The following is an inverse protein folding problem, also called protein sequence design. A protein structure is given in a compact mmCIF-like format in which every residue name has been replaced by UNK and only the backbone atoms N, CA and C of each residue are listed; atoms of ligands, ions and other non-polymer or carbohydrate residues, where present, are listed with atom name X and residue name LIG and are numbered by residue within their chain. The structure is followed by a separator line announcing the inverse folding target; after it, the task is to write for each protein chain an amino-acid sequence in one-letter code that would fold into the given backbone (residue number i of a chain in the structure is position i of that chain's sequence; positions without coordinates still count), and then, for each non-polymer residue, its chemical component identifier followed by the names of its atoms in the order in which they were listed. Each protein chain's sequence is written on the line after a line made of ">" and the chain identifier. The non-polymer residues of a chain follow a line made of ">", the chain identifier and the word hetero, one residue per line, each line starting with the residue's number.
data_IF_312268966186
#
_entry.id   IF_312268966186
#
_cell.length_a   1.000
_cell.length_b   1.000
_cell.length_c   1.000
_cell.angle_alpha   90.00
_cell.angle_beta   90.00
_cell.angle_gamma   90.00
#
_symmetry.space_group_name_H-M   'P 1'
#
loop_
_entity.id
_entity.type
_entity.pdbx_description
1 polymer ?
#
# COMPACT_ATOMS: atom_id res chain seq x y z
N UNK A 1 -46.26 65.61 -26.86
CA UNK A 1 -46.98 66.64 -26.20
C UNK A 1 -47.18 66.00 -24.86
N UNK A 2 -47.28 66.47 -23.55
CA UNK A 2 -47.70 65.45 -22.22
C UNK A 2 -46.66 65.13 -21.73
N UNK A 3 -45.80 65.92 -20.52
CA UNK A 3 -44.61 65.84 -19.49
C UNK A 3 -45.62 65.28 -17.99
N UNK A 4 -45.01 64.93 -16.85
CA UNK A 4 -45.33 64.89 -15.95
C UNK A 4 -45.76 63.66 -15.01
N UNK A 5 -45.49 63.01 -13.66
CA UNK A 5 -44.32 63.76 -12.95
C UNK A 5 -43.91 62.83 -11.76
N UNK A 6 -42.55 63.43 -11.19
CA UNK A 6 -42.53 62.38 -9.81
C UNK A 6 -42.96 61.31 -9.25
N UNK A 7 -42.38 60.66 -8.41
CA UNK A 7 -42.40 60.78 -7.02
C UNK A 7 -41.12 59.67 -6.54
N UNK A 8 -40.29 60.28 -5.92
CA UNK A 8 -39.06 59.87 -4.89
C UNK A 8 -39.37 58.86 -4.02
N UNK A 9 -38.72 57.20 -4.19
CA UNK A 9 -38.13 56.64 -2.94
C UNK A 9 -36.68 56.35 -2.48
N UNK A 10 -35.79 57.38 -1.74
CA UNK A 10 -34.49 56.69 -1.93
C UNK A 10 -34.74 54.97 -0.98
N UNK A 11 -34.01 54.26 -1.53
CA UNK A 11 -33.88 53.04 -0.90
C UNK A 11 -32.24 52.58 -1.41
N UNK A 12 -31.24 52.83 -0.31
CA UNK A 12 -29.88 52.05 -1.04
C UNK A 12 -29.48 51.19 -1.13
N UNK A 13 -28.90 50.87 -2.01
CA UNK A 13 -28.49 49.50 -2.95
C UNK A 13 -27.05 48.95 -1.72
N UNK A 14 -27.62 48.00 -1.06
CA UNK A 14 -26.77 47.41 -0.17
C UNK A 14 -25.54 46.08 -1.31
N UNK A 15 -24.87 46.74 -1.47
CA UNK A 15 -23.33 45.82 -1.66
C UNK A 15 -23.22 44.75 -0.63
N UNK A 16 -23.23 43.19 -1.60
CA UNK A 16 -22.35 42.22 -0.30
C UNK A 16 -21.06 41.97 -0.76
N UNK A 17 -20.20 42.63 0.38
CA UNK A 17 -18.12 42.29 0.30
C UNK A 17 -18.75 41.20 0.97
N UNK A 18 -17.21 40.79 0.86
CA UNK A 18 -16.63 39.34 0.83
C UNK A 18 -16.94 39.04 2.69
N UNK A 19 -17.58 37.58 2.72
CA UNK A 19 -17.65 36.73 3.98
C UNK A 19 -16.91 35.78 4.26
N UNK A 20 -15.68 36.42 4.69
CA UNK A 20 -14.46 35.75 5.44
C UNK A 20 -14.69 33.80 5.86
N UNK A 21 -13.45 32.91 5.22
CA UNK A 21 -13.41 31.65 6.05
C UNK A 21 -13.79 31.71 7.14
N UNK A 22 -14.57 31.22 8.21
CA UNK A 22 -13.99 30.76 9.44
C UNK A 22 -13.96 29.17 9.04
N UNK A 23 -12.35 28.85 9.79
CA UNK A 23 -11.94 27.79 9.74
C UNK A 23 -13.25 27.01 11.03
N UNK A 24 -13.64 26.50 10.92
CA UNK A 24 -14.62 25.55 12.23
C UNK A 24 -13.71 24.32 12.33
N UNK A 25 -12.64 24.90 13.66
CA UNK A 25 -11.97 23.49 14.29
C UNK A 25 -13.43 22.67 15.13
N UNK A 26 -12.71 21.36 14.19
CA UNK A 26 -13.61 19.98 14.82
C UNK A 26 -12.71 19.79 15.82
N UNK A 27 -13.49 19.28 17.36
CA UNK A 27 -13.14 18.79 18.44
C UNK A 27 -12.29 17.49 18.56
N UNK A 28 -11.38 17.66 19.26
CA UNK A 28 -10.14 16.53 19.66
C UNK A 28 -10.69 15.16 20.32
N UNK A 29 -12.31 15.35 20.32
CA UNK A 29 -12.73 13.94 20.81
C UNK A 29 -13.54 13.31 19.81
N UNK A 30 -13.79 13.09 18.20
CA UNK A 30 -14.10 12.47 17.26
C UNK A 30 -13.46 11.11 17.16
N UNK A 31 -11.61 11.93 17.05
CA UNK A 31 -10.64 10.88 16.81
C UNK A 31 -10.72 9.79 17.58
N UNK A 32 -10.95 9.70 18.72
CA UNK A 32 -10.59 8.88 20.35
C UNK A 32 -11.86 7.33 19.68
N UNK A 33 -12.64 7.97 19.27
CA UNK A 33 -14.22 6.71 19.30
C UNK A 33 -13.49 5.74 18.10
N UNK A 34 -12.91 6.16 16.96
CA UNK A 34 -12.51 5.20 15.89
C UNK A 34 -11.31 5.01 15.83
N UNK A 35 -10.31 5.31 17.06
CA UNK A 35 -8.73 4.97 16.91
C UNK A 35 -8.94 4.45 18.87
N UNK A 36 -8.75 3.69 18.86
CA UNK A 36 -8.43 2.92 20.29
C UNK A 36 -7.04 3.25 20.70
N UNK A 37 -6.19 2.18 19.27
CA UNK A 37 -4.75 1.73 19.44
C UNK A 37 -4.15 3.34 18.87
N UNK A 38 -4.73 4.57 18.93
CA UNK A 38 -3.88 5.94 18.61
C UNK A 38 -3.30 6.18 20.18
N UNK A 39 -3.86 5.91 21.28
CA UNK A 39 -3.47 6.47 22.39
C UNK A 39 -2.05 5.43 22.95
N UNK A 40 -1.92 4.44 21.98
CA UNK A 40 -0.53 4.51 22.63
C UNK A 40 0.58 4.83 21.88
N UNK A 41 0.62 5.94 20.92
CA UNK A 41 1.51 5.93 19.97
C UNK A 41 2.74 7.44 20.61
N UNK A 42 1.28 8.07 21.42
CA UNK A 42 2.40 8.66 22.58
C UNK A 42 1.54 9.79 23.15
N UNK A 43 1.72 9.75 24.81
CA UNK A 43 0.96 11.05 25.66
C UNK A 43 1.97 12.22 25.33
N UNK A 44 1.58 12.74 24.63
CA UNK A 44 2.60 14.11 24.54
C UNK A 44 2.24 15.10 23.62
N UNK A 45 1.16 16.50 23.80
CA UNK A 45 1.19 17.41 23.22
C UNK A 45 1.71 17.84 21.65
N UNK A 46 1.67 17.38 20.29
CA UNK A 46 2.11 17.77 19.22
C UNK A 46 2.63 19.26 18.71
N UNK A 47 3.66 19.87 19.59
CA UNK A 47 3.64 21.32 19.57
C UNK A 47 5.49 21.28 18.66
N UNK A 48 5.64 20.03 18.57
CA UNK A 48 6.58 20.08 17.28
C UNK A 48 6.30 19.78 15.60
N UNK A 49 6.09 20.41 15.21
CA UNK A 49 5.83 20.03 13.58
C UNK A 49 6.76 19.49 12.77
N UNK A 50 7.07 18.41 13.07
CA UNK A 50 8.55 17.67 12.16
C UNK A 50 6.95 17.18 10.94
N UNK A 51 7.48 17.53 9.42
CA UNK A 51 6.71 16.83 8.61
C UNK A 51 6.23 15.16 8.20
N UNK A 52 6.88 15.01 9.07
CA UNK A 52 6.68 13.32 9.35
C UNK A 52 6.58 12.90 10.67
N UNK A 53 5.44 12.52 11.38
CA UNK A 53 5.02 12.61 12.65
C UNK A 53 5.97 10.86 13.10
N UNK A 54 6.32 10.71 12.29
CA UNK A 54 7.13 9.39 12.58
C UNK A 54 8.83 9.25 13.02
N UNK A 55 9.39 10.72 13.20
CA UNK A 55 10.51 10.86 13.87
C UNK A 55 10.19 11.59 15.36
N UNK A 56 9.00 10.98 15.89
CA UNK A 56 8.98 11.54 17.49
C UNK A 56 9.33 10.46 18.47
N UNK A 57 10.23 10.76 18.96
CA UNK A 57 11.54 9.76 19.50
C UNK A 57 10.37 8.41 19.95
N UNK A 58 10.90 7.53 19.63
CA UNK A 58 10.14 6.17 20.23
C UNK A 58 9.73 5.22 19.16
N UNK A 59 9.71 5.15 18.17
CA UNK A 59 8.88 4.41 17.02
C UNK A 59 10.71 3.77 16.48
N UNK A 60 10.74 2.88 16.59
CA UNK A 60 11.80 2.30 15.93
C UNK A 60 11.82 1.97 14.39
N UNK A 61 13.26 1.87 13.91
CA UNK A 61 13.08 1.85 12.28
C UNK A 61 12.66 0.49 11.95
N UNK A 62 11.18 0.34 10.91
CA UNK A 62 11.07 -0.55 10.12
C UNK A 62 12.92 -1.62 9.65
N UNK A 63 12.50 -3.01 10.08
CA UNK A 63 13.88 -3.76 9.96
C UNK A 63 13.38 -4.56 8.78
N UNK A 64 14.26 -5.11 7.90
CA UNK A 64 14.11 -5.89 6.86
C UNK A 64 13.58 -7.24 7.02
N UNK A 65 12.76 -8.02 6.12
CA UNK A 65 12.64 -9.41 6.93
C UNK A 65 13.92 -9.95 6.59
N UNK A 66 13.58 -10.89 7.97
CA UNK A 66 14.84 -11.28 8.29
C UNK A 66 13.86 -12.83 8.59
N UNK A 67 14.75 -14.36 8.25
CA UNK A 67 14.10 -15.71 8.22
C UNK A 67 15.27 -16.48 7.53
N UNK A 68 15.47 -17.55 8.54
CA UNK A 68 16.23 -18.75 8.22
C UNK A 68 15.85 -19.12 7.18
N UNK A 69 14.61 -19.77 6.93
CA UNK A 69 14.16 -20.16 5.90
C UNK A 69 13.07 -19.50 4.81
N UNK A 70 13.15 -19.75 3.63
CA UNK A 70 12.39 -18.86 3.15
C UNK A 70 12.28 -18.97 1.63
N UNK A 71 10.89 -18.94 0.95
CA UNK A 71 10.73 -19.81 -0.18
C UNK A 71 11.49 -18.41 -1.32
N UNK A 72 12.50 -19.51 -2.50
CA UNK A 72 13.24 -18.66 -3.12
C UNK A 72 12.39 -17.77 -4.08
N UNK A 73 11.17 -17.90 -4.72
CA UNK A 73 10.34 -17.34 -5.53
C UNK A 73 9.76 -16.29 -4.93
N UNK A 74 9.09 -16.68 -3.49
CA UNK A 74 7.70 -15.78 -3.01
C UNK A 74 8.06 -15.11 -1.88
N UNK A 75 9.24 -15.37 -1.15
CA UNK A 75 9.57 -14.94 -0.09
C UNK A 75 9.56 -15.61 1.38
N UNK A 76 8.30 -16.76 0.85
CA UNK A 76 7.52 -16.38 2.18
C UNK A 76 8.33 -17.55 3.10
N UNK A 77 7.98 -16.85 4.89
CA UNK A 77 8.82 -17.62 5.45
C UNK A 77 8.43 -18.34 6.26
N UNK A 78 9.73 -19.52 6.61
CA UNK A 78 8.83 -20.37 7.39
C UNK A 78 10.01 -20.87 8.64
N UNK A 79 9.31 -21.86 9.56
CA UNK A 79 9.72 -21.75 11.01
C UNK A 79 11.16 -22.91 10.82
N UNK A 80 11.05 -23.72 9.68
CA UNK A 80 12.24 -24.85 9.27
C UNK A 80 11.97 -25.22 7.80
N UNK A 81 12.93 -26.10 7.41
CA UNK A 81 12.85 -26.25 6.32
C UNK A 81 11.87 -26.67 5.21
N UNK A 82 11.10 -27.18 6.21
CA UNK A 82 9.32 -28.05 5.37
C UNK A 82 8.66 -26.80 5.79
N UNK A 83 8.06 -26.70 4.37
CA UNK A 83 7.17 -27.45 3.18
C UNK A 83 8.17 -26.88 2.33
N UNK A 84 9.80 -26.61 1.85
CA UNK A 84 10.44 -26.49 0.87
C UNK A 84 11.06 -27.49 -0.05
N UNK A 85 10.87 -27.52 -0.97
CA UNK A 85 11.62 -28.65 -1.88
C UNK A 85 13.34 -28.48 -1.68
N UNK A 86 14.22 -29.04 -2.36
CA UNK A 86 15.42 -29.02 -2.30
C UNK A 86 15.93 -28.03 -2.66
N UNK A 87 15.35 -27.07 -3.73
CA UNK A 87 16.01 -25.70 -4.17
C UNK A 87 15.73 -24.63 -3.78
N UNK A 88 14.63 -24.75 -2.34
CA UNK A 88 13.77 -23.80 -0.93
C UNK A 88 12.44 -22.95 -1.99
N UNK A 89 11.89 -24.20 -2.58
CA UNK A 89 10.71 -23.64 -3.25
C UNK A 89 9.79 -24.27 -2.87
N UNK A 90 8.51 -23.05 -2.15
CA UNK A 90 7.66 -23.89 -1.17
C UNK A 90 6.13 -24.29 -2.05
N UNK A 91 5.58 -25.30 -1.72
CA UNK A 91 4.43 -25.62 -2.62
C UNK A 91 3.51 -25.05 -3.41
N UNK A 92 3.48 -23.75 -2.47
CA UNK A 92 2.53 -22.78 -3.91
C UNK A 92 2.80 -22.12 -5.13
N UNK A 93 4.60 -21.95 -4.75
CA UNK A 93 5.41 -21.29 -6.07
C UNK A 93 5.38 -22.85 -7.54
N UNK A 94 5.79 -24.01 -6.40
CA UNK A 94 6.11 -24.91 -7.32
C UNK A 94 4.69 -25.70 -7.76
N UNK A 95 3.59 -25.36 -7.92
CA UNK A 95 2.43 -25.77 -8.06
C UNK A 95 1.43 -24.20 -9.21
N UNK A 96 2.54 -23.45 -9.42
CA UNK A 96 2.11 -21.97 -10.31
C UNK A 96 1.13 -21.15 -9.79
N UNK A 97 0.82 -21.75 -8.63
CA UNK A 97 -0.70 -21.20 -7.95
C UNK A 97 -0.03 -19.27 -7.35
N UNK A 98 1.27 -18.42 -7.53
CA UNK A 98 1.53 -17.37 -7.16
C UNK A 98 1.39 -16.51 -8.87
N UNK A 99 1.76 -17.52 -10.00
CA UNK A 99 1.59 -16.30 -11.26
C UNK A 99 2.31 -15.78 -11.12
N UNK A 100 3.55 -15.14 -10.56
CA UNK A 100 4.39 -14.20 -10.59
C UNK A 100 5.62 -15.09 -10.63
N UNK A 101 6.71 -14.67 -10.87
CA UNK A 101 7.74 -14.94 -11.14
C UNK A 101 8.96 -15.27 -10.03
N UNK A 102 8.87 -14.01 -9.39
CA UNK A 102 9.81 -13.33 -7.51
C UNK A 102 8.74 -12.58 -6.83
N UNK A 103 9.26 -12.61 -6.23
CA UNK A 103 9.02 -11.60 -4.71
C UNK A 103 9.63 -11.07 -4.04
N UNK A 104 9.71 -9.75 -3.86
CA UNK A 104 10.68 -9.45 -3.15
C UNK A 104 9.68 -8.41 -1.88
N UNK A 105 10.09 -8.39 -0.09
CA UNK A 105 9.43 -7.31 0.36
C UNK A 105 10.16 -6.97 1.09
N UNK A 106 10.77 -5.23 1.61
CA UNK A 106 11.16 -4.81 2.60
C UNK A 106 11.10 -5.43 4.24
N UNK A 107 10.00 -5.62 4.78
CA UNK A 107 9.71 -6.16 5.79
C UNK A 107 8.67 -7.08 6.36
N UNK A 108 8.02 -7.25 7.31
CA UNK A 108 6.75 -8.20 7.94
C UNK A 108 5.16 -7.15 8.02
N UNK A 109 4.65 -7.48 7.87
CA UNK A 109 3.32 -6.52 7.92
C UNK A 109 3.46 -6.47 9.51
N UNK A 110 3.91 -6.37 10.69
CA UNK A 110 3.47 -6.03 11.65
C UNK A 110 4.84 -5.10 12.49
N UNK A 111 5.17 -4.60 13.74
CA UNK A 111 5.76 -3.83 14.35
C UNK A 111 6.00 -2.41 13.51
N UNK A 112 6.87 -1.70 13.37
CA UNK A 112 6.94 -0.49 12.79
C UNK A 112 5.97 -0.40 10.97
N UNK A 113 6.25 -1.26 10.31
CA UNK A 113 5.90 -1.09 8.97
C UNK A 113 4.17 -1.09 8.82
N UNK A 114 2.99 -1.44 9.87
CA UNK A 114 2.12 -2.02 9.89
C UNK A 114 1.30 -0.42 10.23
N UNK A 115 1.16 0.50 10.88
CA UNK A 115 0.90 1.59 11.55
C UNK A 115 1.49 2.84 10.68
N UNK A 116 3.01 2.46 10.19
CA UNK A 116 3.24 3.29 8.48
C UNK A 116 2.57 3.33 7.26
N UNK A 117 1.99 2.16 7.24
CA UNK A 117 1.39 1.94 6.03
C UNK A 117 -0.09 2.35 6.23
N UNK A 118 -0.62 1.81 7.30
CA UNK A 118 -2.13 2.49 7.76
C UNK A 118 -1.77 4.07 7.86
N UNK A 119 -0.87 4.97 8.08
CA UNK A 119 -1.23 6.42 8.23
C UNK A 119 -0.83 6.70 6.65
N UNK A 120 -0.29 6.18 5.40
CA UNK A 120 0.12 6.41 4.63
C UNK A 120 -1.28 6.09 3.48
N UNK A 121 -2.04 5.09 4.00
CA UNK A 121 -2.84 4.41 3.52
C UNK A 121 -4.70 5.43 3.27
N UNK A 122 -4.58 5.72 4.79
CA UNK A 122 -5.76 5.84 5.30
C UNK A 122 -5.92 7.39 5.83
N UNK A 123 -5.22 8.11 6.13
CA UNK A 123 -4.27 9.11 6.62
C UNK A 123 -4.08 10.21 5.66
N UNK A 124 -3.72 9.46 4.46
CA UNK A 124 -3.27 10.09 3.08
C UNK A 124 -1.82 11.01 3.32
N UNK A 125 -1.15 10.75 4.28
CA UNK A 125 0.28 11.51 5.03
C UNK A 125 1.31 11.65 2.93
N UNK A 126 1.31 12.01 2.42
CA UNK A 126 1.79 12.25 1.34
C UNK A 126 3.75 12.07 1.44
N UNK A 127 3.91 13.03 2.99
CA UNK A 127 5.30 12.91 3.15
C UNK A 127 5.67 12.10 3.34
N UNK A 128 4.78 10.79 3.36
CA UNK A 128 5.57 9.20 3.90
C UNK A 128 5.79 8.86 2.59
N UNK A 129 5.63 9.08 1.34
CA UNK A 129 6.32 8.67 -0.01
C UNK A 129 7.72 8.54 -0.34
N UNK A 130 8.49 9.15 0.25
CA UNK A 130 9.70 9.46 0.21
C UNK A 130 10.82 7.89 1.48
N UNK A 131 10.13 8.48 2.31
CA UNK A 131 10.78 7.56 3.03
C UNK A 131 10.11 6.06 3.09
N UNK A 132 9.22 5.63 2.66
CA UNK A 132 8.47 4.38 2.03
C UNK A 132 9.28 3.97 0.74
N UNK A 133 8.94 4.73 -0.06
CA UNK A 133 10.24 4.36 -1.30
C UNK A 133 11.16 3.44 -1.14
N UNK A 134 12.05 4.13 -0.01
CA UNK A 134 13.46 3.78 0.34
C UNK A 134 13.60 2.56 0.50
N UNK A 135 12.52 2.19 1.58
CA UNK A 135 12.32 0.97 2.15
C UNK A 135 12.55 -0.07 0.87
N UNK A 136 11.11 0.06 -0.07
CA UNK A 136 11.09 -0.49 -1.22
C UNK A 136 12.27 -0.27 -2.20
N UNK A 137 13.03 0.79 -2.03
CA UNK A 137 14.30 0.55 -2.95
C UNK A 137 15.18 -0.53 -2.53
N UNK A 138 15.55 -0.31 -1.40
CA UNK A 138 16.22 -1.23 -0.67
C UNK A 138 16.10 -2.80 -0.88
N UNK A 139 14.68 -3.01 -0.84
CA UNK A 139 13.91 -4.52 -1.12
C UNK A 139 14.55 -4.94 -2.58
N UNK A 140 14.70 -3.82 -3.38
CA UNK A 140 14.62 -4.10 -4.99
C UNK A 140 15.83 -5.17 -5.15
N UNK A 141 15.72 -6.21 -5.75
CA UNK A 141 16.83 -7.29 -5.96
C UNK A 141 17.84 -6.40 -6.84
N UNK A 142 19.27 -6.04 -6.72
CA UNK A 142 19.95 -5.36 -6.92
C UNK A 142 20.72 -6.03 -8.55
N UNK A 143 20.33 -8.05 -8.26
CA UNK A 143 21.14 -8.73 -9.10
C UNK A 143 20.15 -9.18 -10.33
N UNK A 144 18.57 -8.76 -10.63
CA UNK A 144 17.63 -8.41 -11.51
C UNK A 144 17.35 -6.99 -11.65
N UNK A 145 17.20 -7.06 -13.32
CA UNK A 145 17.01 -6.11 -14.28
C UNK A 145 14.85 -6.14 -14.57
N UNK A 146 14.86 -5.10 -14.30
CA UNK A 146 13.44 -4.58 -14.67
C UNK A 146 13.39 -3.40 -15.99
N UNK A 147 12.12 -3.60 -17.00
CA UNK A 147 12.58 -2.64 -17.82
C UNK A 147 10.83 -1.88 -18.11
N UNK A 148 9.75 -2.16 -17.04
CA UNK A 148 9.17 -1.66 -16.31
C UNK A 148 8.28 -1.66 -15.51
N UNK A 149 8.06 -0.54 -14.38
CA UNK A 149 7.54 -0.44 -13.01
C UNK A 149 5.86 -0.53 -13.73
N UNK A 150 5.23 -1.46 -12.65
CA UNK A 150 3.61 -1.16 -12.62
C UNK A 150 3.01 -0.81 -11.67
N UNK A 151 2.39 0.39 -10.89
CA UNK A 151 1.73 0.05 -9.91
C UNK A 151 0.60 -0.77 -9.70
N UNK A 152 0.57 -1.65 -8.74
CA UNK A 152 -0.74 -2.57 -8.65
C UNK A 152 -2.01 -1.40 -8.54
N UNK A 153 -3.08 -1.90 -9.19
CA UNK A 153 -4.78 -1.33 -9.79
C UNK A 153 -4.91 -2.01 -8.95
N UNK A 154 -5.69 -0.24 -8.03
CA UNK A 154 -6.59 -0.22 -7.08
C UNK A 154 -7.97 -0.35 -7.92
N UNK A 155 -9.10 -0.85 -7.21
CA UNK A 155 -10.31 -0.34 -7.99
C UNK A 155 -10.79 0.84 -7.63
N UNK A 156 -10.96 1.44 -9.13
CA UNK A 156 -11.89 2.95 -9.28
C UNK A 156 -12.54 3.79 -8.08
N UNK A 157 -13.58 2.29 -7.43
CA UNK A 157 -14.33 3.45 -6.27
C UNK A 157 -13.14 3.64 -5.16
N UNK A 158 -11.82 2.82 -4.99
CA UNK A 158 -11.12 2.86 -3.86
C UNK A 158 -10.20 4.00 -4.02
N UNK A 159 -9.80 4.10 -5.40
CA UNK A 159 -8.84 5.71 -6.22
C UNK A 159 -9.57 6.98 -5.71
N UNK A 160 -10.67 6.67 -6.29
CA UNK A 160 -11.66 8.03 -5.42
C UNK A 160 -11.93 8.29 -3.88
N UNK A 161 -12.10 7.67 -3.21
CA UNK A 161 -11.95 7.53 -1.85
C UNK A 161 -10.80 8.03 -1.13
N UNK A 162 -9.49 7.69 -1.67
CA UNK A 162 -7.96 7.33 -0.63
C UNK A 162 -6.94 7.66 -1.88
N UNK A 163 -7.77 8.21 -3.30
CA UNK A 163 -6.21 8.24 -4.71
C UNK A 163 -5.73 6.93 -4.71
N UNK A 164 -4.65 6.89 -5.32
CA UNK A 164 -4.02 5.90 -5.96
C UNK A 164 -2.67 5.49 -5.33
N UNK A 165 -2.61 5.28 -3.79
CA UNK A 165 -0.91 5.07 -2.99
C UNK A 165 -0.42 4.23 -3.45
N UNK A 166 -0.26 3.27 -4.20
CA UNK A 166 0.48 2.41 -5.07
C UNK A 166 1.15 2.40 -6.13
N UNK A 167 0.35 4.01 -6.69
CA UNK A 167 1.11 4.58 -7.62
C UNK A 167 2.16 5.86 -7.42
N UNK A 168 1.55 6.09 -6.14
CA UNK A 168 2.90 7.14 -5.68
C UNK A 168 3.88 6.80 -5.11
N UNK A 169 3.76 5.35 -4.50
CA UNK A 169 4.72 4.50 -3.90
C UNK A 169 5.92 4.46 -5.56
N UNK A 170 4.72 3.51 -6.34
CA UNK A 170 5.30 3.23 -7.68
C UNK A 170 6.19 4.19 -7.73
N UNK A 171 6.06 5.56 -8.50
CA UNK A 171 6.70 6.57 -9.33
C UNK A 171 7.65 7.01 -8.40
N UNK A 172 7.56 7.00 -6.98
CA UNK A 172 8.96 7.34 -6.21
C UNK A 172 9.96 6.25 -5.91
N UNK A 173 9.94 4.93 -6.11
CA UNK A 173 10.16 4.50 -6.29
C UNK A 173 10.92 3.72 -7.40
N UNK A 174 10.38 3.86 -8.75
CA UNK A 174 10.69 3.69 -10.22
C UNK A 174 11.93 4.80 -10.15
N UNK A 175 11.43 5.89 -10.14
CA UNK A 175 12.34 7.15 -10.41
C UNK A 175 13.92 6.90 -9.39
N UNK A 176 13.33 6.37 -8.29
CA UNK A 176 15.24 6.08 -7.67
C UNK A 176 15.51 5.24 -8.06
N UNK A 177 15.27 4.44 -8.81
CA UNK A 177 15.84 2.91 -9.68
C UNK A 177 16.08 3.28 -10.64
N UNK A 178 15.52 4.09 -11.22
CA UNK A 178 15.86 3.90 -12.95
C UNK A 178 15.23 3.51 -13.66
N UNK A 179 14.06 2.97 -13.12
CA UNK A 179 13.44 2.27 -13.80
C UNK A 179 11.84 3.28 -14.44
N UNK A 180 11.44 2.49 -15.78
CA UNK A 180 10.37 4.04 -16.35
C UNK A 180 9.21 2.92 -16.30
N UNK A 181 8.35 3.91 -15.69
CA UNK A 181 6.94 3.41 -15.05
C UNK A 181 5.76 3.61 -15.96
N UNK A 182 5.05 2.88 -15.69
CA UNK A 182 3.64 2.74 -16.52
C UNK A 182 2.42 2.57 -15.95
N UNK A 183 1.20 2.74 -15.94
CA UNK A 183 -0.28 2.65 -15.39
C UNK A 183 -0.80 1.37 -16.54
N UNK A 184 0.32 0.11 -16.63
CA UNK A 184 -0.47 -0.55 -17.62
C UNK A 184 -1.53 -1.53 -17.45
N UNK A 185 -1.60 -1.69 -15.80
CA UNK A 185 -3.17 -2.92 -16.05
C UNK A 185 -3.97 -2.08 -15.43
N UNK A 186 -5.07 -2.47 -15.31
CA UNK A 186 -6.83 -1.90 -15.02
C UNK A 186 -7.39 -2.77 -14.15
N UNK A 187 -7.99 -2.42 -13.24
CA UNK A 187 -8.99 -3.22 -12.61
C UNK A 187 -10.21 -3.08 -13.29
N UNK A 188 -10.83 -4.34 -13.50
CA UNK A 188 -12.40 -4.43 -14.62
C UNK A 188 -13.32 -4.61 -14.23
N UNK A 189 -12.73 -5.14 -12.48
CA UNK A 189 -14.43 -5.78 -11.74
C UNK A 189 -14.03 -5.54 -10.05
N UNK A 190 -15.30 -4.51 -9.85
CA UNK A 190 -14.98 -4.37 -8.35
C UNK A 190 -14.72 -6.12 -7.55
N UNK A 191 -14.22 -5.86 -6.72
CA UNK A 191 -14.03 -7.22 -5.53
C UNK A 191 -14.29 -7.00 -4.30
N UNK A 192 -14.76 -8.16 -3.66
CA UNK A 192 -15.01 -7.83 -2.46
C UNK A 192 -13.58 -7.48 -1.12
N UNK A 193 -13.93 -7.15 -0.26
CA UNK A 193 -12.39 -7.05 0.65
C UNK A 193 -11.96 -8.14 0.54
N UNK A 194 -10.85 -8.19 0.81
CA UNK A 194 -10.26 -9.55 1.27
C UNK A 194 -9.72 -9.52 2.82
N UNK A 195 -9.97 -8.74 3.25
CA UNK A 195 -10.47 -9.34 5.00
C UNK A 195 -11.53 -10.27 5.30
N UNK A 196 -10.82 -11.60 6.26
CA UNK A 196 -11.49 -12.61 6.47
C UNK A 196 -12.04 -13.18 5.44
N UNK A 197 -11.29 -13.25 4.49
CA UNK A 197 -11.63 -14.68 3.52
C UNK A 197 -10.54 -15.31 3.32
N UNK A 198 -10.74 -16.95 3.08
CA UNK A 198 -9.43 -17.47 3.41
C UNK A 198 -8.51 -17.29 1.80
N UNK A 199 -7.78 -18.25 1.89
CA UNK A 199 -6.97 -18.13 0.71
C UNK A 199 -7.15 -18.30 -0.27
N UNK A 200 -8.14 -18.81 -0.42
CA UNK A 200 -8.71 -19.60 -2.04
C UNK A 200 -9.91 -18.73 -2.31
N UNK A 201 -11.06 -18.28 -1.24
CA UNK A 201 -11.89 -17.27 -1.60
C UNK A 201 -11.13 -16.31 -2.14
N UNK A 202 -9.50 -15.90 -1.41
CA UNK A 202 -9.09 -14.56 -2.45
C UNK A 202 -8.54 -14.57 -3.24
N UNK A 203 -8.31 -15.74 -3.97
CA UNK A 203 -7.74 -15.89 -5.29
C UNK A 203 -8.92 -16.44 -5.93
N UNK A 204 -10.30 -16.63 -6.15
CA UNK A 204 -11.43 -16.60 -6.66
C UNK A 204 -11.79 -15.29 -6.85
N UNK A 205 -11.87 -14.61 -5.70
CA UNK A 205 -12.38 -12.93 -5.19
C UNK A 205 -11.76 -11.98 -6.83
N UNK A 206 -10.46 -12.51 -6.64
CA UNK A 206 -9.87 -11.51 -7.84
C UNK A 206 -9.42 -12.32 -9.11
N UNK A 207 -9.78 -13.33 -9.38
CA UNK A 207 -10.01 -14.07 -10.61
C UNK A 207 -10.61 -13.17 -11.78
N UNK A 208 -9.85 -12.87 -12.98
CA UNK A 208 -10.34 -12.21 -14.31
C UNK A 208 -10.62 -10.74 -14.06
N UNK A 209 -9.86 -10.14 -13.14
CA UNK A 209 -10.53 -9.24 -12.20
C UNK A 209 -9.20 -7.62 -13.35
N UNK A 210 -8.48 -8.14 -13.99
CA UNK A 210 -7.11 -7.46 -14.31
C UNK A 210 -7.26 -7.25 -15.96
N UNK A 211 -6.81 -6.32 -16.53
CA UNK A 211 -6.61 -6.49 -18.15
C UNK A 211 -5.01 -5.57 -18.34
N UNK A 212 -4.62 -5.59 -19.41
CA UNK A 212 -3.44 -5.11 -19.76
C UNK A 212 -4.17 -3.68 -20.55
N UNK A 213 -3.60 -2.45 -20.61
CA UNK A 213 -4.69 -1.65 -21.12
C UNK A 213 -3.40 -1.17 -22.56
N UNK A 214 -4.29 -1.25 -23.71
CA UNK A 214 -2.92 -1.45 -24.93
C UNK A 214 -2.06 -2.61 -25.18
N UNK A 215 -2.63 -3.58 -25.35
CA UNK A 215 -1.79 -5.05 -25.40
C UNK A 215 -0.41 -5.05 -25.96
N UNK A 216 0.06 -4.41 -26.56
CA UNK A 216 1.54 -4.19 -26.86
C UNK A 216 2.61 -3.76 -25.45
N UNK A 217 1.98 -2.61 -24.66
CA UNK A 217 2.91 -2.35 -23.85
C UNK A 217 3.92 -2.77 -23.27
N UNK A 218 3.53 -4.14 -22.84
CA UNK A 218 4.29 -4.82 -21.52
C UNK A 218 5.15 -6.38 -22.87
N UNK A 219 4.59 -6.46 -23.69
CA UNK A 219 5.55 -7.53 -24.75
C UNK A 219 6.95 -7.08 -24.48
N UNK A 220 7.15 -8.71 -24.47
CA UNK A 220 8.98 -8.70 -24.13
C UNK A 220 9.26 -8.38 -23.17
N UNK A 221 8.94 -7.33 -21.90
CA UNK A 221 9.37 -7.04 -21.17
C UNK A 221 9.26 -7.54 -19.79
N UNK A 222 10.49 -7.25 -18.78
CA UNK A 222 10.47 -7.87 -17.74
C UNK A 222 9.69 -6.88 -16.98
N UNK A 223 8.77 -6.96 -15.54
CA UNK A 223 8.07 -6.18 -15.42
C UNK A 223 7.79 -6.14 -14.11
N UNK A 224 8.06 -5.44 -13.18
CA UNK A 224 8.24 -4.91 -11.63
C UNK A 224 6.75 -4.68 -10.90
N UNK A 225 6.10 -5.53 -10.70
CA UNK A 225 5.14 -4.90 -9.86
C UNK A 225 5.17 -4.27 -8.36
N UNK A 226 4.48 -3.07 -8.36
CA UNK A 226 4.89 -2.56 -7.21
C UNK A 226 3.61 -1.98 -6.20
N UNK A 227 3.36 -2.60 -4.98
CA UNK A 227 2.32 -2.87 -4.08
C UNK A 227 3.19 -2.35 -2.72
N UNK A 228 1.78 -2.02 -1.55
CA UNK A 228 1.95 -1.56 -0.02
C UNK A 228 2.26 -2.58 0.63
N UNK A 229 1.12 -3.66 0.40
CA UNK A 229 1.32 -4.95 1.15
C UNK A 229 1.01 -6.60 0.01
N UNK A 230 1.62 -7.32 0.35
CA UNK A 230 2.03 -8.77 0.40
C UNK A 230 1.32 -9.69 0.84
N UNK A 231 -0.10 -9.81 1.10
CA UNK A 231 -0.67 -10.90 1.94
C UNK A 231 -0.50 -12.77 1.69
N UNK A 232 -1.76 -12.72 0.67
CA UNK A 232 -1.27 -14.07 0.22
C UNK A 232 -0.67 -14.17 -1.07
N UNK A 233 -0.70 -12.56 -2.03
CA UNK A 233 -0.19 -12.74 -3.01
C UNK A 233 -1.34 -12.89 -4.22
N UNK A 234 -2.78 -13.26 -3.92
CA UNK A 234 -3.68 -13.66 -4.99
C UNK A 234 -4.13 -12.20 -5.72
N UNK A 235 -4.20 -10.77 -5.56
CA UNK A 235 -3.82 -9.23 -6.26
C UNK A 235 -2.79 -10.19 -7.40
N UNK A 236 -1.87 -9.94 -6.27
CA UNK A 236 -0.13 -10.11 -7.82
C UNK A 236 -0.57 -11.04 -8.66
N UNK A 237 -0.66 -12.47 -8.34
CA UNK A 237 -1.12 -13.33 -9.14
C UNK A 237 -1.90 -13.31 -10.69
N UNK A 238 -3.17 -12.77 -9.67
CA UNK A 238 -4.17 -12.16 -11.16
C UNK A 238 -3.26 -11.33 -12.42
N UNK A 239 -2.62 -10.44 -11.27
CA UNK A 239 -2.13 -8.91 -12.29
C UNK A 239 -0.93 -10.12 -13.51
N UNK A 240 0.02 -10.84 -12.54
CA UNK A 240 1.15 -11.16 -13.03
C UNK A 240 0.68 -12.02 -14.59
N UNK A 241 -0.56 -12.79 -14.12
CA UNK A 241 -1.24 -13.74 -15.27
C UNK A 241 -1.37 -12.92 -16.15
N UNK A 242 -2.31 -12.02 -15.72
CA UNK A 242 -3.12 -10.64 -17.07
C UNK A 242 -1.73 -9.97 -17.48
N UNK A 243 -0.77 -10.26 -17.49
CA UNK A 243 0.53 -9.03 -17.62
C UNK A 243 1.08 -10.83 -18.64
N UNK A 244 1.11 -11.71 -17.67
CA UNK A 244 2.31 -12.55 -18.88
C UNK A 244 0.98 -12.84 -20.30
N UNK A 245 -0.18 -13.06 -20.58
CA UNK A 245 -1.22 -13.05 -21.30
C UNK A 245 -1.06 -11.88 -22.57
N UNK A 246 -0.62 -10.74 -21.96
CA UNK A 246 -0.24 -9.77 -22.27
C UNK A 246 1.37 -9.53 -23.34
N UNK A 247 2.16 -10.54 -23.21
CA UNK A 247 3.33 -10.94 -23.76
C UNK A 247 4.59 -10.38 -22.81
N UNK A 248 4.12 -10.27 -22.01
CA UNK A 248 5.47 -9.85 -20.37
C UNK A 248 6.23 -10.88 -20.48
N UNK A 249 7.86 -11.00 -20.57
CA UNK A 249 8.66 -12.19 -20.82
C UNK A 249 8.93 -12.74 -18.80
N UNK A 250 8.76 -11.49 -17.59
CA UNK A 250 8.65 -12.38 -16.14
C UNK A 250 7.55 -10.95 -15.70
N UNK A 251 7.39 -11.61 -14.49
CA UNK A 251 6.50 -10.46 -13.86
C UNK A 251 7.15 -10.83 -12.44
N UNK A 252 7.89 -9.65 -11.65
CA UNK A 252 8.31 -9.84 -10.09
C UNK A 252 7.35 -8.55 -9.44
N UNK A 253 7.35 -9.39 -7.80
CA UNK A 253 6.20 -8.16 -7.19
C UNK A 253 7.00 -7.46 -5.96
N UNK A 254 7.36 -6.58 -6.11
CA UNK A 254 8.13 -5.42 -4.70
C UNK A 254 7.04 -4.94 -3.96
N UNK A 255 6.98 -5.21 -2.81
CA UNK A 255 6.39 -4.86 -1.59
C UNK A 255 6.68 -4.02 -0.51
N UNK A 256 6.29 -3.09 0.04
CA UNK A 256 6.77 -3.07 1.63
C UNK A 256 7.05 -4.04 2.53
N UNK A 257 5.43 -4.35 2.94
CA UNK A 257 5.64 -5.71 3.67
C UNK A 257 4.57 -6.46 3.56
N UNK A 258 5.01 -7.88 3.84
CA UNK A 258 4.34 -9.11 3.89
C UNK A 258 3.77 -9.61 4.78
N UNK A 259 2.51 -10.28 5.23
CA UNK A 259 2.18 -11.09 6.19
C UNK A 259 2.62 -12.10 6.69
N UNK A 260 4.00 -12.38 7.30
CA UNK A 260 4.67 -13.39 8.16
C UNK A 260 3.12 -14.32 8.53
N UNK A 261 3.51 -15.70 8.56
CA UNK A 261 2.79 -16.38 8.88
C UNK A 261 3.18 -17.35 9.77
N UNK A 262 4.07 -16.99 10.48
CA UNK A 262 4.87 -17.37 11.42
C UNK A 262 3.86 -17.19 12.67
N UNK A 263 4.27 -15.86 12.82
CA UNK A 263 4.01 -14.71 13.66
C UNK A 263 2.35 -15.12 13.94
N UNK A 264 1.54 -15.87 13.05
CA UNK A 264 -0.14 -15.89 13.64
C UNK A 264 0.01 -17.51 14.34
N UNK A 265 0.88 -18.01 14.69
CA UNK A 265 1.07 -19.54 15.37
C UNK A 265 1.62 -18.83 17.15
N UNK A 266 1.41 -17.89 16.99
CA UNK A 266 2.34 -17.48 18.37
C UNK A 266 1.03 -16.76 19.11
N UNK A 267 0.38 -18.10 20.55
CA UNK A 267 -0.66 -17.67 20.75
C UNK A 267 -0.28 -16.13 21.77
N UNK A 268 -1.07 -15.38 22.09
CA UNK A 268 -0.54 -14.10 22.91
C UNK A 268 -0.74 -14.34 24.69
N UNK A 269 0.21 -14.83 24.63
CA UNK A 269 -0.11 -14.85 26.14
C UNK A 269 1.15 -16.05 26.63
N UNK A 270 2.54 -15.55 27.01
CA UNK A 270 3.37 -16.03 28.05
C UNK A 270 4.71 -14.90 28.20
N UNK A 271 4.45 -13.98 28.87
CA UNK A 271 5.25 -12.65 29.07
C UNK A 271 5.73 -13.92 30.52
N UNK A 272 6.87 -14.95 30.54
CA UNK A 272 7.59 -15.26 31.82
C UNK A 272 8.66 -14.55 32.21
N UNK A 273 8.25 -13.59 32.92
CA UNK A 273 8.84 -12.89 34.05
C UNK A 273 9.49 -13.92 34.46
N UNK A 274 11.09 -14.44 34.46
CA UNK A 274 12.00 -15.04 35.14
C UNK A 274 12.35 -13.86 36.46
N UNK A 275 11.80 -13.81 37.45
CA UNK A 275 12.59 -13.26 38.52
C UNK A 275 13.41 -14.36 39.08
N UNK A 276 14.85 -13.52 38.94
CA UNK A 276 15.71 -14.10 39.35
C UNK A 276 16.06 -14.01 40.93
N UNK A 277 15.76 -15.29 42.15
CA UNK A 277 15.92 -14.84 43.08
C UNK A 277 17.74 -14.61 43.30
#
# INVERSE_FOLDING_TARGET
>A
MWRWVFSSSRTTPVSPAPLLSTFRQVPSGLFSLLFPEARRICHRSLTDITRVPVRSRGMRAPEPLAAEYYCVTCRTPFHNRFPLDADGCCRLCRSSIRGFDAASCFGTYEGTLRPLIHLFKYSRMKPLVKPLAEYLAAALPRDQRFDIAVPMPLHWRRRWQRGNQSELLARATASRSGIPMANAVRRMRATESQAGLSNAQRRANVSGAFRVKGGRQVQGLRVLLIDDVMTTGATAAACAQALKRAGAKSVALLALARVDRRLAEVPAGESSHREVA
#
